data_IF_760680014084
#
_entry.id   IF_760680014084
#
_cell.length_a   1.000
_cell.length_b   1.000
_cell.length_c   1.000
_cell.angle_alpha   90.00
_cell.angle_beta   90.00
_cell.angle_gamma   90.00
#
_symmetry.space_group_name_H-M   'P 1'
#
loop_
_entity.id
_entity.type
_entity.pdbx_description
1 polymer ?
#
# COMPACT_ATOMS: atom_id res chain seq x y z
N UNK A 1 -32.24 -13.90 -19.79
CA UNK A 1 -31.85 -11.94 -19.76
C UNK A 1 -30.58 -12.79 -19.77
N UNK A 2 -29.62 -12.21 -20.53
CA UNK A 2 -28.29 -12.78 -21.24
C UNK A 2 -27.36 -11.98 -19.92
N UNK A 3 -26.71 -12.46 -19.05
CA UNK A 3 -25.86 -11.86 -18.17
C UNK A 3 -24.55 -11.43 -19.94
N UNK A 4 -24.32 -10.02 -19.26
CA UNK A 4 -23.33 -9.10 -20.22
C UNK A 4 -22.30 -10.03 -19.13
N UNK A 5 -21.87 -10.46 -19.76
CA UNK A 5 -20.26 -10.59 -19.30
C UNK A 5 -19.49 -9.39 -19.40
N UNK A 6 -19.64 -8.46 -18.44
CA UNK A 6 -18.26 -7.24 -18.97
C UNK A 6 -16.93 -7.91 -19.24
N UNK A 7 -16.31 -7.68 -19.99
CA UNK A 7 -14.46 -8.48 -20.62
C UNK A 7 -14.24 -7.69 -19.07
N UNK A 8 -13.49 -8.54 -18.84
CA UNK A 8 -12.46 -8.17 -17.56
C UNK A 8 -11.61 -7.12 -17.94
N UNK A 9 -11.12 -5.71 -17.09
CA UNK A 9 -10.26 -5.45 -18.03
C UNK A 9 -8.73 -5.63 -17.18
N UNK A 10 -7.66 -6.17 -17.91
CA UNK A 10 -6.45 -6.83 -17.22
C UNK A 10 -5.31 -5.48 -17.43
N UNK A 11 -4.38 -5.23 -16.50
CA UNK A 11 -2.85 -5.09 -16.59
C UNK A 11 -2.48 -5.99 -16.25
N UNK A 12 -1.60 -6.95 -17.41
CA UNK A 12 -1.23 -8.26 -17.08
C UNK A 12 -1.55 -9.21 -16.85
N UNK A 13 -1.75 -9.92 -15.91
CA UNK A 13 -2.62 -11.25 -15.34
C UNK A 13 -3.71 -10.53 -14.10
N UNK A 14 -3.61 -8.95 -13.97
CA UNK A 14 -4.51 -8.82 -12.98
C UNK A 14 -5.76 -8.17 -13.01
N UNK A 15 -6.69 -8.12 -12.69
CA UNK A 15 -8.69 -7.74 -12.87
C UNK A 15 -7.88 -6.07 -12.33
N UNK A 16 -8.06 -5.31 -13.57
CA UNK A 16 -7.80 -3.51 -12.75
C UNK A 16 -9.56 -3.32 -12.56
N UNK A 17 -10.22 -4.07 -12.89
CA UNK A 17 -11.65 -3.65 -11.98
C UNK A 17 -11.35 -3.79 -10.68
N UNK A 18 -10.51 -4.87 -9.95
CA UNK A 18 -10.12 -5.18 -8.61
C UNK A 18 -9.22 -4.58 -7.98
N UNK A 19 -7.93 -4.08 -9.04
CA UNK A 19 -7.31 -2.80 -8.72
C UNK A 19 -8.23 -1.27 -8.33
N UNK A 20 -8.85 -1.42 -9.16
CA UNK A 20 -9.38 0.60 -8.89
C UNK A 20 -9.87 -0.29 -7.72
N UNK A 21 -10.82 -1.01 -7.33
CA UNK A 21 -11.70 -1.36 -6.12
C UNK A 21 -10.76 -1.10 -4.88
N UNK A 22 -9.63 -2.00 -5.03
CA UNK A 22 -8.38 -1.66 -3.88
C UNK A 22 -7.96 -0.29 -3.79
N UNK A 23 -7.37 0.19 -4.93
CA UNK A 23 -7.36 2.00 -5.04
C UNK A 23 -8.46 2.79 -4.26
N UNK A 24 -9.36 2.38 -4.47
CA UNK A 24 -10.99 3.66 -4.09
C UNK A 24 -10.69 2.99 -2.32
N UNK A 25 -10.51 1.66 -2.06
CA UNK A 25 -10.35 1.15 -0.65
C UNK A 25 -9.56 1.88 0.35
N UNK A 26 -8.18 2.06 -0.62
CA UNK A 26 -7.17 2.63 0.35
C UNK A 26 -7.61 4.30 0.54
N UNK A 27 -7.88 4.54 -0.02
CA UNK A 27 -8.36 6.19 0.14
C UNK A 27 -9.62 6.32 0.56
N UNK A 28 -10.64 5.73 0.71
CA UNK A 28 -11.87 5.66 1.64
C UNK A 28 -11.39 5.52 2.89
N UNK A 29 -10.06 4.44 3.45
CA UNK A 29 -9.66 4.76 4.38
C UNK A 29 -8.94 5.47 5.00
N UNK A 30 -8.03 5.76 4.12
CA UNK A 30 -7.16 7.18 4.36
C UNK A 30 -7.85 8.62 4.47
N UNK A 31 -8.34 8.83 3.85
CA UNK A 31 -8.96 9.55 3.59
C UNK A 31 -8.05 10.39 1.96
N UNK A 32 -6.98 9.76 1.90
CA UNK A 32 -5.49 10.05 1.15
C UNK A 32 -5.82 9.81 -0.48
N UNK A 33 -4.98 10.53 -1.58
CA UNK A 33 -5.55 10.42 -2.78
C UNK A 33 -4.48 9.18 -3.08
N UNK A 34 -5.05 8.07 -3.95
CA UNK A 34 -3.43 7.34 -4.99
C UNK A 34 -3.74 7.91 -6.42
N UNK A 35 -2.73 8.96 -6.45
CA UNK A 35 -2.31 9.89 -7.35
C UNK A 35 -2.31 9.35 -8.84
N UNK A 36 -2.74 9.83 -10.12
CA UNK A 36 -2.52 8.97 -11.07
C UNK A 36 -0.99 8.69 -11.57
N UNK A 37 -0.26 9.06 -10.89
CA UNK A 37 1.24 9.10 -11.51
C UNK A 37 1.63 8.06 -10.88
N UNK A 38 0.93 7.87 -9.40
CA UNK A 38 1.61 6.26 -8.83
C UNK A 38 0.77 5.09 -9.40
N UNK A 39 -0.50 5.64 -9.65
CA UNK A 39 -1.70 4.20 -11.00
C UNK A 39 -0.76 3.86 -12.03
N UNK A 40 0.13 5.19 -12.86
CA UNK A 40 0.69 4.46 -13.93
C UNK A 40 1.80 4.10 -13.60
N UNK A 41 2.90 4.07 -12.83
CA UNK A 41 4.08 3.26 -12.18
C UNK A 41 3.48 1.85 -11.74
N UNK A 42 2.71 1.63 -11.31
CA UNK A 42 1.96 0.56 -10.33
C UNK A 42 1.49 -0.47 -11.62
N UNK A 43 0.77 0.59 -13.05
CA UNK A 43 0.58 -0.22 -14.42
C UNK A 43 1.19 -1.00 -14.62
N UNK A 44 3.07 -0.54 -15.04
CA UNK A 44 3.75 -0.36 -15.32
C UNK A 44 4.43 -1.84 -14.74
N UNK A 45 4.60 -1.69 -13.77
CA UNK A 45 4.60 -2.95 -12.55
C UNK A 45 4.06 -4.08 -13.26
N UNK A 46 3.09 -4.19 -12.97
CA UNK A 46 1.91 -5.17 -13.01
C UNK A 46 2.07 -5.81 -14.09
N UNK A 47 2.06 -4.82 -15.47
CA UNK A 47 3.05 -5.35 -16.92
C UNK A 47 3.96 -6.06 -16.68
N UNK A 48 4.67 -5.81 -16.21
CA UNK A 48 6.27 -6.16 -16.26
C UNK A 48 6.52 -7.24 -15.64
N UNK A 49 5.74 -7.69 -14.57
CA UNK A 49 6.48 -8.65 -13.77
C UNK A 49 4.67 -9.42 -12.62
N UNK A 50 4.99 -10.59 -13.03
CA UNK A 50 4.17 -11.37 -11.89
C UNK A 50 4.63 -11.83 -10.56
N UNK A 51 3.57 -10.90 -9.77
CA UNK A 51 3.78 -10.84 -8.35
C UNK A 51 3.56 -12.12 -7.35
N UNK A 52 4.16 -13.17 -7.54
CA UNK A 52 3.75 -14.26 -6.89
C UNK A 52 3.89 -14.32 -5.31
N UNK A 53 3.25 -15.00 -4.56
CA UNK A 53 3.71 -15.25 -2.74
C UNK A 53 4.72 -15.51 -2.72
N UNK A 54 5.77 -15.28 -2.02
CA UNK A 54 6.55 -15.32 -1.62
C UNK A 54 6.65 -16.43 -0.32
N UNK A 55 7.65 -17.24 -0.13
CA UNK A 55 7.95 -17.92 1.05
C UNK A 55 8.01 -17.24 2.08
N UNK A 56 7.79 -17.34 3.49
CA UNK A 56 7.69 -17.04 4.46
C UNK A 56 9.66 -16.62 5.13
N UNK A 57 10.32 -17.54 4.45
CA UNK A 57 12.07 -16.96 4.40
C UNK A 57 12.18 -15.63 2.93
N UNK A 58 11.33 -15.92 2.25
CA UNK A 58 12.15 -14.79 1.16
C UNK A 58 10.90 -13.15 1.58
N UNK A 59 9.99 -13.83 2.21
CA UNK A 59 8.97 -12.37 2.99
C UNK A 59 10.18 -11.58 4.15
N UNK A 60 10.64 -12.22 4.71
CA UNK A 60 11.69 -11.97 5.75
C UNK A 60 12.81 -11.53 5.59
N UNK A 61 13.16 -11.99 4.30
CA UNK A 61 14.80 -11.19 3.38
C UNK A 61 14.07 -10.07 2.61
N UNK A 62 13.05 -10.21 2.03
CA UNK A 62 12.59 -8.97 1.46
C UNK A 62 12.11 -7.63 2.12
N UNK A 63 11.48 -8.00 3.55
CA UNK A 63 11.19 -6.38 4.57
C UNK A 63 12.30 -6.37 4.97
N UNK A 64 13.51 -7.38 4.92
CA UNK A 64 14.84 -6.54 5.87
C UNK A 64 15.43 -5.77 5.01
N UNK A 65 15.40 -5.32 3.53
CA UNK A 65 15.53 -4.61 2.58
C UNK A 65 15.01 -3.36 2.85
N UNK A 66 13.78 -3.01 3.00
CA UNK A 66 13.26 -2.19 3.55
C UNK A 66 13.86 -1.52 5.02
N UNK A 67 14.85 -0.71 4.79
CA UNK A 67 15.39 0.10 6.16
C UNK A 67 14.87 1.38 6.36
N UNK A 68 15.33 2.35 7.87
CA UNK A 68 14.94 3.42 7.47
C UNK A 68 15.51 4.27 6.79
N UNK A 69 16.51 4.58 5.63
CA UNK A 69 17.11 4.92 4.97
C UNK A 69 16.20 4.39 3.66
N UNK A 70 15.90 3.50 2.86
CA UNK A 70 14.60 3.04 2.07
C UNK A 70 13.44 3.86 2.27
N UNK A 71 13.03 3.33 3.54
CA UNK A 71 11.57 4.08 3.68
C UNK A 71 11.96 6.03 3.88
N UNK A 72 13.17 6.01 4.27
CA UNK A 72 12.68 7.56 4.59
C UNK A 72 13.12 8.36 3.13
N UNK A 73 14.02 7.78 2.02
CA UNK A 73 14.05 7.78 0.77
C UNK A 73 12.95 7.84 -0.02
N UNK A 74 12.03 6.65 0.34
CA UNK A 74 10.33 6.41 -0.55
C UNK A 74 9.34 7.68 -0.20
N UNK A 75 9.74 8.02 1.35
CA UNK A 75 8.95 9.19 1.57
C UNK A 75 8.98 10.47 0.72
N UNK A 76 9.90 10.67 0.96
CA UNK A 76 10.58 11.90 0.21
C UNK A 76 10.30 12.09 -1.02
N UNK A 77 10.56 10.60 -1.90
CA UNK A 77 10.40 10.60 -3.21
C UNK A 77 8.79 10.71 -3.56
N UNK A 78 7.62 10.00 -2.60
CA UNK A 78 6.56 10.29 -2.47
C UNK A 78 6.32 11.61 -2.55
N UNK A 79 6.22 12.66 -1.72
CA UNK A 79 6.52 14.08 -1.42
C UNK A 79 6.51 14.93 -2.57
N UNK A 80 7.41 14.42 -2.97
CA UNK A 80 7.91 15.29 -4.49
C UNK A 80 7.54 14.78 -5.58
N UNK A 81 7.22 13.38 -6.06
CA UNK A 81 6.47 13.07 -7.07
C UNK A 81 4.56 13.18 -6.95
N UNK A 82 4.33 13.44 -6.00
CA UNK A 82 3.08 13.45 -5.84
C UNK A 82 2.49 15.39 -5.44
N UNK A 83 3.43 16.05 -5.23
CA UNK A 83 3.21 17.34 -4.18
C UNK A 83 2.81 17.08 -2.88
N UNK A 84 2.31 15.68 -2.15
CA UNK A 84 1.35 16.05 -1.45
C UNK A 84 2.90 16.03 -0.35
N UNK A 85 2.14 15.86 1.05
CA UNK A 85 3.27 15.71 2.34
C UNK A 85 2.68 14.57 3.32
N UNK A 86 3.64 14.66 3.64
CA UNK A 86 3.01 12.57 3.96
C UNK A 86 2.89 12.76 5.56
N UNK A 87 1.81 12.74 6.29
CA UNK A 87 0.89 13.03 7.61
C UNK A 87 2.06 12.60 8.24
N UNK A 88 2.15 13.01 9.24
CA UNK A 88 2.76 12.92 10.85
C UNK A 88 1.67 13.12 12.02
N UNK A 89 1.93 12.02 13.01
CA UNK A 89 1.47 12.01 14.48
C UNK A 89 1.39 13.81 14.89
N UNK A 90 0.40 14.27 14.96
CA UNK A 90 -0.02 15.59 15.99
C UNK A 90 0.01 15.20 17.75
N UNK A 91 -0.18 13.79 18.04
CA UNK A 91 -0.35 13.25 19.12
C UNK A 91 -0.20 11.89 19.30
N UNK A 92 0.51 11.84 20.74
CA UNK A 92 1.00 10.11 20.70
C UNK A 92 -0.18 9.18 20.79
N UNK A 93 0.29 8.24 19.96
CA UNK A 93 -0.70 6.84 19.99
C UNK A 93 0.30 5.97 21.42
N UNK A 94 -0.56 5.58 22.28
CA UNK A 94 -0.45 4.91 23.04
C UNK A 94 -0.96 3.14 22.77
N UNK A 95 -0.49 2.17 23.72
CA UNK A 95 -0.81 1.10 23.74
C UNK A 95 -1.54 1.02 24.89
N UNK A 96 -2.23 -0.90 25.08
CA UNK A 96 -3.16 -0.97 25.98
C UNK A 96 -2.53 -0.72 27.66
N UNK A 97 -1.30 -0.57 27.63
CA UNK A 97 -0.36 -0.45 28.67
C UNK A 97 -0.53 1.36 29.04
N UNK A 98 -0.59 2.03 28.27
CA UNK A 98 -0.19 3.40 28.19
C UNK A 98 1.24 3.70 27.32
N UNK A 99 1.90 2.50 27.23
CA UNK A 99 3.30 3.03 26.13
C UNK A 99 3.65 3.35 24.65
N UNK A 100 4.03 4.80 25.00
CA UNK A 100 4.27 5.63 23.25
C UNK A 100 4.54 4.46 22.36
N UNK A 101 3.66 4.08 21.39
CA UNK A 101 3.49 3.08 19.98
C UNK A 101 4.12 4.32 19.09
N UNK A 102 3.63 5.49 19.08
CA UNK A 102 3.79 6.69 18.24
C UNK A 102 4.00 7.79 18.51
N UNK A 103 5.49 8.37 18.38
CA UNK A 103 5.50 9.85 19.15
C UNK A 103 4.87 10.89 18.02
N UNK A 104 4.60 11.89 18.75
CA UNK A 104 4.46 13.12 17.72
C UNK A 104 5.69 13.51 16.38
N UNK A 105 5.53 13.67 15.24
CA UNK A 105 6.42 14.05 14.26
C UNK A 105 6.53 13.08 13.77
N UNK A 106 6.41 11.74 14.19
CA UNK A 106 6.62 10.36 13.79
C UNK A 106 5.57 10.92 12.13
N UNK A 107 6.50 10.11 10.93
CA UNK A 107 5.48 9.72 10.07
C UNK A 107 4.07 8.41 10.02
N UNK A 108 3.61 8.84 9.53
CA UNK A 108 2.24 7.61 9.00
C UNK A 108 3.29 6.48 8.98
N UNK A 109 2.60 5.50 8.67
CA UNK A 109 3.36 3.87 8.63
C UNK A 109 3.38 3.84 6.71
N UNK A 110 4.53 3.43 6.40
CA UNK A 110 5.16 3.26 4.88
C UNK A 110 3.92 1.70 4.51
N UNK A 111 2.80 1.65 3.70
CA UNK A 111 1.90 0.62 3.46
C UNK A 111 2.34 0.55 2.32
N UNK A 112 2.69 -0.47 1.81
CA UNK A 112 2.84 -1.16 0.77
C UNK A 112 1.56 -1.25 0.03
N UNK A 113 1.69 -0.94 -1.59
CA UNK A 113 0.31 -1.04 -2.35
C UNK A 113 0.23 -2.41 -2.69
N UNK A 114 1.08 -2.75 -3.74
CA UNK A 114 1.77 -4.52 -3.85
C UNK A 114 2.63 -4.71 -2.97
N UNK A 115 1.57 -5.21 -2.41
CA UNK A 115 2.18 -5.68 -0.76
C UNK A 115 3.34 -7.16 -0.21
N UNK A 116 4.00 -6.81 0.79
CA UNK A 116 5.30 -7.31 1.11
C UNK A 116 5.54 -8.86 0.53
N UNK A 117 4.41 -9.79 0.98
CA UNK A 117 4.25 -10.67 0.94
C UNK A 117 4.21 -11.18 -0.22
N UNK A 118 4.12 -10.51 -1.70
CA UNK A 118 4.42 -10.66 -3.38
C UNK A 118 5.48 -10.04 -3.59
N UNK A 119 6.09 -9.66 -3.24
CA UNK A 119 7.83 -8.90 -3.52
C UNK A 119 7.17 -7.73 -4.04
N UNK A 120 6.15 -6.88 -3.43
CA UNK A 120 6.77 -5.75 -3.45
C UNK A 120 7.48 -4.85 -3.35
N UNK A 121 7.71 -3.95 -4.54
CA UNK A 121 8.95 -3.04 -4.63
C UNK A 121 9.49 -2.05 -3.48
N UNK A 122 9.99 -1.34 -2.95
CA UNK A 122 10.67 -0.37 -1.92
C UNK A 122 10.65 0.85 -2.70
N UNK A 123 9.44 1.17 -3.40
CA UNK A 123 9.82 1.93 -4.60
C UNK A 123 8.27 3.11 -3.77
N UNK A 124 8.38 4.80 -3.97
CA UNK A 124 7.82 5.49 -3.66
C UNK A 124 6.47 5.03 -4.12
N UNK A 125 6.12 4.79 -5.77
CA UNK A 125 4.95 4.40 -5.90
C UNK A 125 4.05 3.75 -5.45
N UNK A 126 4.90 2.76 -4.86
CA UNK A 126 4.40 1.37 -4.15
C UNK A 126 3.63 1.58 -3.12
N UNK A 127 4.43 3.24 -1.97
CA UNK A 127 4.10 3.38 -0.65
C UNK A 127 2.40 4.47 -0.66
N UNK A 128 2.14 3.76 0.30
CA UNK A 128 1.20 5.20 0.42
C UNK A 128 0.97 5.44 2.21
N UNK A 129 0.76 6.83 3.04
CA UNK A 129 0.99 6.92 4.17
C UNK A 129 -0.68 6.54 4.56
N UNK A 130 -0.54 5.18 6.05
CA UNK A 130 -1.85 4.98 6.41
C UNK A 130 -1.01 5.13 8.20
N UNK A 131 -2.11 5.78 8.79
CA UNK A 131 -2.16 5.75 10.12
C UNK A 131 -2.19 4.26 10.64
N UNK A 132 -1.33 4.05 11.89
CA UNK A 132 -1.53 3.10 13.11
C UNK A 132 -2.31 3.12 13.63
N UNK A 133 -3.24 2.44 14.32
CA UNK A 133 -3.26 1.10 13.72
C UNK A 133 -4.57 0.82 12.69
N UNK A 134 -5.53 1.82 12.74
CA UNK A 134 -6.68 1.81 12.38
C UNK A 134 -6.91 1.77 10.40
N UNK A 135 -5.73 2.42 10.12
CA UNK A 135 -6.13 2.72 8.99
C UNK A 135 -5.19 1.51 8.38
N UNK A 136 -4.30 1.25 9.04
CA UNK A 136 -3.33 0.54 8.16
C UNK A 136 -3.58 -0.81 8.69
N UNK A 137 -3.52 -1.39 10.04
CA UNK A 137 -3.72 -2.75 10.04
C UNK A 137 -5.28 -3.24 10.25
N UNK A 138 -6.32 -2.14 10.98
CA UNK A 138 -7.70 -2.56 11.06
C UNK A 138 -8.36 -1.93 9.60
N UNK A 139 -7.50 -1.45 8.99
CA UNK A 139 -8.14 -0.60 7.52
C UNK A 139 -8.38 -1.66 6.32
N UNK A 140 -7.19 -1.29 5.42
CA UNK A 140 -5.94 -1.33 4.37
C UNK A 140 -6.46 -2.84 4.55
N UNK A 141 -5.85 -3.73 5.79
CA UNK A 141 -5.53 -5.34 5.76
C UNK A 141 -6.50 -5.53 6.37
N UNK A 142 -7.67 -4.93 6.48
CA UNK A 142 -8.70 -5.51 7.46
C UNK A 142 -9.87 -6.62 7.03
N UNK A 143 -10.56 -7.44 7.43
CA UNK A 143 -11.71 -8.19 6.74
C UNK A 143 -12.18 -7.73 5.85
N UNK A 144 -12.49 -8.45 4.51
CA UNK A 144 -13.19 -7.93 3.23
C UNK A 144 -12.04 -7.09 2.54
N UNK A 145 -10.68 -6.73 2.65
CA UNK A 145 -10.54 -5.64 1.61
C UNK A 145 -10.03 -6.39 0.59
N UNK A 146 -10.13 -5.76 -0.45
CA UNK A 146 -10.07 -6.03 -1.86
C UNK A 146 -8.64 -6.36 -2.06
N UNK A 147 -7.55 -6.06 -1.73
CA UNK A 147 -5.98 -6.44 -1.78
C UNK A 147 -6.13 -8.06 -1.53
N UNK A 148 -6.82 -9.25 -0.95
CA UNK A 148 -7.16 -10.71 -0.29
C UNK A 148 -7.86 -11.19 -1.68
N UNK A 149 -8.48 -10.45 -3.01
CA UNK A 149 -8.70 -10.49 -4.38
C UNK A 149 -7.78 -10.47 -5.27
N UNK A 150 -6.94 -9.02 -5.26
CA UNK A 150 -5.82 -8.67 -6.39
C UNK A 150 -4.83 -9.89 -6.60
N UNK A 151 -4.29 -9.85 -5.12
CA UNK A 151 -3.14 -10.74 -5.39
C UNK A 151 -3.21 -11.88 -5.03
N UNK A 152 -3.00 -12.81 -5.67
CA UNK A 152 -3.03 -14.79 -5.21
C UNK A 152 -2.19 -15.29 -5.68
#
# INVERSE_FOLDING_TARGET
MKKVKNAVELVGKYDWGTAKRYFAHIQDITGRQVLQVQVDKLKEALRAKEYKKLSPAEVTKHRKKFTSKVKNKCIEDWERETGQKWPRYTEEVLDKNGDVVRAIGTPYDAHHIIENQFEGPHEWWNMHPAKFPDEHQGGIHGAGSPSRELFK
#
